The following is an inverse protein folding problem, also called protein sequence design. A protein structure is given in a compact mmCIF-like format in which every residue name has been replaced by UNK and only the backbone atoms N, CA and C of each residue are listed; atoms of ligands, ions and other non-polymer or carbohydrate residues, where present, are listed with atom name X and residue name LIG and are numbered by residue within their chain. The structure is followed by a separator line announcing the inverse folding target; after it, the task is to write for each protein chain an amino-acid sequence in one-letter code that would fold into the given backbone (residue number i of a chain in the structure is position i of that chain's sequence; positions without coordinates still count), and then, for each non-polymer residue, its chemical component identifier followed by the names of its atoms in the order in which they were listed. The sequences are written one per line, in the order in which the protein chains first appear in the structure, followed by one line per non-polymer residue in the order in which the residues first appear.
data_IF_746058852229
#
_entry.id   IF_746058852229
#
_cell.length_a   1.000
_cell.length_b   1.000
_cell.length_c   1.000
_cell.angle_alpha   90.00
_cell.angle_beta   90.00
_cell.angle_gamma   90.00
#
_symmetry.space_group_name_H-M   'P 1'
#
loop_
_entity.id
_entity.type
_entity.pdbx_description
1 polymer ?
#
# COMPACT_ATOMS: atom_id res chain seq x y z
N UNK A 1 7.87 -7.10 -8.18
CA UNK A 1 6.97 -6.06 -8.76
C UNK A 1 5.63 -5.96 -7.67
N UNK A 2 6.47 -5.09 -6.59
CA UNK A 2 5.16 -5.23 -5.37
C UNK A 2 4.81 -3.97 -5.26
N UNK A 3 4.75 -2.71 -5.38
CA UNK A 3 4.14 -1.75 -5.32
C UNK A 3 4.66 -0.42 -6.69
N UNK A 4 3.28 0.01 -7.18
CA UNK A 4 3.31 0.73 -8.10
C UNK A 4 3.47 2.05 -7.75
N UNK A 5 2.58 2.43 -6.60
CA UNK A 5 2.19 3.76 -5.66
C UNK A 5 3.24 4.37 -5.50
N UNK A 6 3.91 5.55 -5.67
CA UNK A 6 4.38 6.27 -5.32
C UNK A 6 3.74 7.79 -4.33
N UNK A 7 3.59 7.18 -3.12
CA UNK A 7 3.84 7.77 -1.90
C UNK A 7 3.83 9.99 -2.21
N UNK A 8 4.81 10.04 -2.69
CA UNK A 8 5.22 11.38 -2.59
C UNK A 8 4.39 12.15 -3.71
N UNK A 9 4.57 11.20 -4.94
CA UNK A 9 4.08 12.00 -6.32
C UNK A 9 2.69 11.72 -6.27
N UNK A 10 2.14 10.98 -5.37
CA UNK A 10 0.80 10.74 -5.38
C UNK A 10 -0.05 12.65 -4.49
N UNK A 11 0.96 12.40 -3.17
CA UNK A 11 0.65 13.74 -2.18
C UNK A 11 0.38 15.12 -3.21
N UNK A 12 1.93 15.00 -4.39
CA UNK A 12 1.66 16.42 -5.26
C UNK A 12 0.80 16.26 -6.11
N UNK A 13 0.43 14.76 -6.88
CA UNK A 13 -1.02 15.14 -7.72
C UNK A 13 -2.31 15.63 -6.81
N UNK A 14 -2.74 15.11 -5.52
CA UNK A 14 -3.64 15.80 -4.80
C UNK A 14 -3.68 16.80 -4.41
N UNK A 15 -2.26 17.28 -4.14
CA UNK A 15 -2.17 19.17 -3.97
C UNK A 15 -1.98 19.93 -5.59
N UNK A 16 -1.97 19.47 -6.07
CA UNK A 16 -2.35 19.94 -7.70
C UNK A 16 -3.88 19.94 -7.86
N UNK A 17 -4.52 19.43 -7.42
CA UNK A 17 -5.97 18.95 -7.91
C UNK A 17 -6.76 19.73 -6.57
N UNK A 18 -6.09 19.78 -5.65
CA UNK A 18 -6.66 21.38 -4.40
C UNK A 18 -6.26 22.70 -5.33
N UNK A 19 -4.92 22.60 -5.96
CA UNK A 19 -4.61 24.19 -6.19
C UNK A 19 -5.46 24.55 -7.86
N UNK A 20 -5.59 23.51 -8.24
CA UNK A 20 -6.34 24.28 -9.55
C UNK A 20 -7.86 24.02 -9.69
N UNK A 21 -8.33 23.47 -8.83
CA UNK A 21 -9.57 23.58 -8.67
C UNK A 21 -9.95 25.00 -7.52
N UNK A 22 -9.31 25.01 -6.70
CA UNK A 22 -9.08 26.65 -6.06
C UNK A 22 -9.11 27.24 -6.95
N UNK A 23 -8.31 27.56 -8.21
CA UNK A 23 -8.15 28.74 -9.16
C UNK A 23 -9.34 28.18 -9.63
N UNK A 24 -10.36 27.48 -9.85
CA UNK A 24 -11.41 27.30 -10.25
C UNK A 24 -12.46 28.29 -9.41
N UNK A 25 -12.52 27.99 -7.97
CA UNK A 25 -13.81 28.65 -7.33
C UNK A 25 -13.58 27.42 -6.10
N UNK A 26 -13.45 26.42 -5.94
CA UNK A 26 -13.61 25.69 -5.21
C UNK A 26 -12.56 25.47 -4.08
N UNK A 27 -12.83 25.95 -2.48
CA UNK A 27 -12.14 25.78 -1.71
C UNK A 27 -11.78 24.90 -0.80
N UNK A 28 -10.52 24.07 -0.94
CA UNK A 28 -10.18 22.80 -0.02
C UNK A 28 -10.79 23.04 1.35
N UNK A 29 -11.28 22.02 1.69
CA UNK A 29 -11.56 21.51 3.32
C UNK A 29 -11.39 20.73 4.09
N UNK A 30 -10.97 20.37 4.70
CA UNK A 30 -10.67 19.31 5.34
C UNK A 30 -11.82 18.42 5.36
N UNK A 31 -13.22 18.98 6.18
CA UNK A 31 -14.60 17.96 6.28
C UNK A 31 -14.25 16.99 7.62
N UNK A 32 -15.66 16.63 8.08
CA UNK A 32 -16.18 15.97 9.42
C UNK A 32 -16.17 14.69 9.51
N UNK A 33 -15.36 13.91 10.03
CA UNK A 33 -15.06 12.52 10.19
C UNK A 33 -16.61 12.17 10.96
N UNK A 34 -17.06 11.06 10.47
CA UNK A 34 -18.34 10.45 10.83
C UNK A 34 -17.57 9.30 12.12
N UNK A 35 -17.83 10.24 13.45
CA UNK A 35 -18.12 9.70 14.53
C UNK A 35 -19.09 8.63 15.28
N UNK A 36 -18.94 7.95 16.47
CA UNK A 36 -20.06 7.70 16.88
C UNK A 36 -21.25 8.51 17.45
N UNK A 37 -22.42 8.14 17.66
CA UNK A 37 -23.76 9.00 18.35
C UNK A 37 -23.23 9.33 19.62
N UNK A 38 -23.97 10.07 20.47
CA UNK A 38 -23.76 10.43 21.93
C UNK A 38 -25.23 9.42 22.64
N UNK A 39 -25.68 9.13 21.80
CA UNK A 39 -26.83 7.96 22.05
C UNK A 39 -26.01 6.34 22.27
N UNK A 40 -25.40 6.33 21.13
CA UNK A 40 -24.47 4.83 20.95
C UNK A 40 -23.50 4.51 22.38
N UNK A 41 -22.87 6.14 22.30
CA UNK A 41 -21.62 6.14 23.91
C UNK A 41 -22.19 5.97 25.11
N UNK A 42 -23.47 6.73 24.85
CA UNK A 42 -23.99 6.31 26.11
C UNK A 42 -24.73 5.08 26.61
N UNK A 43 -25.05 4.22 25.49
CA UNK A 43 -25.70 3.14 25.39
C UNK A 43 -24.29 2.39 26.20
N UNK A 44 -23.28 2.03 25.46
CA UNK A 44 -22.16 1.45 26.04
C UNK A 44 -21.73 1.77 27.24
N UNK A 45 -21.41 3.00 27.55
CA UNK A 45 -21.64 3.06 29.28
C UNK A 45 -22.10 2.73 30.03
N UNK A 46 -23.41 2.67 29.62
CA UNK A 46 -24.73 2.29 30.60
C UNK A 46 -24.64 0.86 30.77
N UNK A 47 -23.97 -0.29 30.05
CA UNK A 47 -23.59 -1.31 30.18
C UNK A 47 -22.39 -1.74 30.65
N UNK A 48 -21.47 -1.06 30.38
CA UNK A 48 -20.31 -1.20 31.18
C UNK A 48 -18.75 -2.18 30.42
N UNK A 49 -19.76 -0.84 28.74
CA UNK A 49 -18.69 -1.33 27.18
C UNK A 49 -17.61 -0.10 27.62
N UNK A 50 -16.29 -0.15 27.43
CA UNK A 50 -15.24 1.19 26.71
C UNK A 50 -15.37 0.31 25.37
N UNK A 51 -15.85 1.60 24.99
CA UNK A 51 -15.35 1.60 23.25
C UNK A 51 -14.00 2.45 23.19
N UNK A 52 -12.73 1.32 22.77
CA UNK A 52 -11.44 1.68 23.25
C UNK A 52 -10.84 2.38 22.12
N UNK A 53 -10.04 3.22 22.42
CA UNK A 53 -9.75 4.52 21.63
C UNK A 53 -9.07 4.34 19.99
N UNK A 54 -8.97 3.39 19.77
CA UNK A 54 -8.82 2.55 18.44
C UNK A 54 -9.76 2.53 17.74
N UNK A 55 -11.22 2.12 17.93
CA UNK A 55 -12.39 1.15 17.68
C UNK A 55 -13.58 2.67 17.06
N UNK A 56 -12.46 3.62 16.55
CA UNK A 56 -13.37 4.44 15.51
C UNK A 56 -14.53 3.76 14.89
N UNK A 57 -15.86 4.42 14.84
CA UNK A 57 -17.03 3.98 13.94
C UNK A 57 -15.92 3.90 12.57
N UNK A 58 -15.42 4.52 12.05
CA UNK A 58 -14.53 4.59 10.90
C UNK A 58 -14.26 3.22 10.74
N UNK A 59 -13.32 2.38 11.57
CA UNK A 59 -12.35 1.92 11.69
C UNK A 59 -13.40 0.42 11.46
N UNK A 60 -14.72 0.52 12.70
CA UNK A 60 -15.97 -0.53 12.07
C UNK A 60 -16.16 -0.83 11.15
N UNK A 61 -16.90 0.74 10.19
CA UNK A 61 -17.35 0.09 8.91
C UNK A 61 -16.06 -0.24 7.65
N UNK A 62 -14.95 -0.29 8.04
CA UNK A 62 -13.76 -0.01 7.16
C UNK A 62 -13.53 -1.23 6.95
N UNK A 63 -13.43 -2.17 8.44
CA UNK A 63 -13.21 -3.39 8.90
C UNK A 63 -14.33 -4.21 8.14
N UNK A 64 -15.71 -4.20 8.26
CA UNK A 64 -16.75 -4.97 7.86
C UNK A 64 -17.01 -4.17 6.38
N UNK A 65 -16.44 -3.98 5.75
CA UNK A 65 -17.01 -3.27 4.20
C UNK A 65 -18.01 -2.69 4.26
N UNK A 66 -18.60 -2.00 5.13
CA UNK A 66 -20.24 -1.47 4.94
C UNK A 66 -20.18 0.03 4.59
N UNK A 67 -19.08 0.71 4.43
CA UNK A 67 -19.16 2.20 4.09
C UNK A 67 -20.37 2.91 3.03
N UNK A 68 -20.57 2.15 2.19
CA UNK A 68 -21.37 2.54 1.37
C UNK A 68 -22.77 2.46 1.84
N UNK A 69 -23.17 1.67 2.74
CA UNK A 69 -24.22 1.60 3.36
C UNK A 69 -25.04 2.36 4.47
N UNK A 70 -23.49 2.80 5.09
CA UNK A 70 -23.78 3.26 6.86
C UNK A 70 -23.11 4.70 6.64
N UNK A 71 -22.46 5.00 5.46
CA UNK A 71 -21.46 6.27 5.23
C UNK A 71 -21.51 7.26 4.09
N UNK A 72 -22.93 6.87 3.30
CA UNK A 72 -23.40 7.50 2.58
C UNK A 72 -22.78 8.98 2.19
N UNK A 73 -22.60 9.69 1.32
CA UNK A 73 -21.62 11.17 0.78
C UNK A 73 -22.88 11.90 0.19
N UNK A 74 -23.78 11.05 -0.78
CA UNK A 74 -25.11 11.82 -1.02
C UNK A 74 -24.41 12.07 -2.35
N UNK A 75 -23.13 11.76 -3.10
CA UNK A 75 -22.73 12.44 -4.02
C UNK A 75 -22.48 11.01 -4.62
N UNK A 76 -22.80 9.96 -4.67
CA UNK A 76 -22.41 8.70 -5.46
C UNK A 76 -23.59 8.19 -6.31
N UNK A 77 -24.52 8.76 -6.85
CA UNK A 77 -25.11 8.29 -8.10
C UNK A 77 -24.22 9.42 -8.52
N UNK A 78 -24.11 10.57 -8.59
CA UNK A 78 -23.44 11.68 -9.03
C UNK A 78 -22.22 11.11 -10.16
N UNK A 79 -21.21 10.40 -8.99
CA UNK A 79 -19.78 10.29 -9.29
C UNK A 79 -20.11 9.10 -10.44
N UNK A 80 -21.31 7.75 -10.13
CA UNK A 80 -21.68 6.76 -10.85
C UNK A 80 -21.69 7.54 -11.89
N UNK A 81 -22.73 8.42 -12.16
CA UNK A 81 -23.21 8.64 -13.88
C UNK A 81 -21.89 9.75 -14.45
N UNK A 82 -20.81 10.06 -13.73
CA UNK A 82 -19.02 10.40 -13.81
C UNK A 82 -19.06 8.79 -14.95
N UNK A 83 -19.01 8.60 -14.13
CA UNK A 83 -18.19 7.06 -14.15
C UNK A 83 -18.53 6.49 -15.36
N UNK A 84 -20.11 5.98 -15.68
CA UNK A 84 -20.23 5.46 -16.63
C UNK A 84 -20.44 6.46 -18.19
N UNK A 85 -19.89 7.40 -18.15
CA UNK A 85 -20.03 8.52 -19.24
C UNK A 85 -18.48 8.42 -19.74
N UNK A 86 -17.64 7.67 -19.33
CA UNK A 86 -16.37 7.45 -19.55
C UNK A 86 -16.22 6.11 -20.67
N UNK A 87 -15.16 6.11 -21.35
CA UNK A 87 -15.14 4.48 -22.43
C UNK A 87 -14.35 3.59 -21.58
N UNK A 88 -14.49 1.96 -21.53
CA UNK A 88 -14.13 1.34 -20.50
C UNK A 88 -11.94 1.45 -20.24
N UNK A 89 -12.10 1.36 -19.15
CA UNK A 89 -10.62 1.26 -18.85
C UNK A 89 -9.79 2.73 -19.15
N UNK A 90 -10.94 3.91 -18.93
CA UNK A 90 -10.20 5.34 -19.56
C UNK A 90 -9.66 5.77 -18.01
N UNK A 91 -10.54 5.65 -17.18
CA UNK A 91 -10.76 6.57 -16.00
C UNK A 91 -9.16 6.56 -14.62
N UNK A 92 -8.79 7.33 -14.98
CA UNK A 92 -7.22 7.54 -13.87
C UNK A 92 -7.81 7.73 -12.41
N UNK A 93 -6.78 7.61 -11.79
CA UNK A 93 -6.88 8.03 -10.14
C UNK A 93 -7.19 9.24 -9.65
N UNK A 94 -6.43 10.53 -10.51
CA UNK A 94 -6.75 11.91 -10.58
C UNK A 94 -8.15 12.16 -10.93
N UNK A 95 -8.40 11.62 -12.15
CA UNK A 95 -9.66 11.96 -12.38
C UNK A 95 -10.90 11.56 -11.72
N UNK A 96 -10.72 10.45 -11.31
CA UNK A 96 -11.71 10.14 -10.34
C UNK A 96 -12.08 10.76 -9.32
N UNK A 97 -10.47 11.16 -8.58
CA UNK A 97 -10.58 12.21 -7.29
C UNK A 97 -11.20 13.55 -7.97
N UNK A 98 -10.41 14.11 -8.67
CA UNK A 98 -11.03 15.56 -8.82
C UNK A 98 -12.13 15.63 -9.43
N UNK A 99 -13.26 14.48 -9.88
CA UNK A 99 -14.54 14.14 -10.00
C UNK A 99 -15.16 14.63 -8.85
N UNK A 100 -14.63 13.56 -7.63
CA UNK A 100 -15.62 13.92 -6.70
C UNK A 100 -15.18 14.61 -5.53
N UNK A 101 -13.63 15.13 -5.99
CA UNK A 101 -13.83 16.49 -5.15
C UNK A 101 -14.67 17.61 -5.43
N UNK A 102 -14.92 17.63 -6.69
CA UNK A 102 -15.72 18.74 -7.27
C UNK A 102 -17.44 18.29 -6.95
N UNK A 103 -17.65 17.21 -6.78
CA UNK A 103 -18.87 16.88 -6.00
C UNK A 103 -19.14 17.21 -4.89
N UNK A 104 -17.98 17.08 -4.04
CA UNK A 104 -17.86 17.56 -2.59
C UNK A 104 -17.83 18.84 -2.40
N UNK A 105 -17.34 19.84 -3.08
CA UNK A 105 -17.14 20.95 -3.43
C UNK A 105 -16.03 20.79 -2.31
N UNK A 106 -14.94 20.65 -2.57
CA UNK A 106 -13.60 20.58 -1.94
C UNK A 106 -13.60 19.65 -0.74
N UNK A 107 -14.74 19.02 0.08
CA UNK A 107 -14.03 18.68 1.15
C UNK A 107 -13.43 17.32 0.76
N UNK A 108 -12.50 17.00 1.49
CA UNK A 108 -11.89 15.99 0.91
C UNK A 108 -11.73 14.73 1.93
N UNK A 109 -12.52 15.15 2.92
CA UNK A 109 -13.28 13.90 3.68
C UNK A 109 -13.95 13.01 3.34
N UNK A 110 -15.19 13.93 2.51
CA UNK A 110 -16.06 13.33 2.15
C UNK A 110 -15.87 13.00 0.29
N UNK A 111 -14.75 13.42 -0.06
CA UNK A 111 -14.18 13.02 -1.45
C UNK A 111 -13.55 11.84 -1.67
N UNK A 112 -12.89 11.30 -0.37
CA UNK A 112 -12.35 10.08 -0.18
C UNK A 112 -13.13 8.76 -0.08
N UNK A 113 -14.44 9.33 0.93
CA UNK A 113 -15.35 8.67 1.65
C UNK A 113 -16.09 8.02 0.06
N UNK A 114 -16.69 9.35 -1.09
CA UNK A 114 -17.43 9.04 -1.80
C UNK A 114 -16.41 7.96 -3.11
N UNK A 115 -15.75 8.18 -3.18
CA UNK A 115 -14.77 7.30 -4.07
C UNK A 115 -14.87 6.07 -3.90
N UNK A 116 -14.54 5.42 -1.96
CA UNK A 116 -14.31 4.21 -1.31
C UNK A 116 -15.61 3.71 -1.46
N UNK A 117 -17.16 4.49 -1.11
CA UNK A 117 -18.29 3.91 -1.42
C UNK A 117 -18.78 3.46 -2.74
N UNK A 118 -18.21 3.82 -3.73
CA UNK A 118 -18.32 3.04 -5.00
C UNK A 118 -17.62 1.93 -5.68
N UNK A 119 -16.67 1.53 -4.54
CA UNK A 119 -15.48 0.60 -4.46
C UNK A 119 -16.08 -0.47 -3.77
N UNK A 120 -16.92 -0.14 -2.33
CA UNK A 120 -17.38 -0.51 -1.41
C UNK A 120 -18.54 -1.55 -1.84
N UNK A 121 -19.67 -0.38 -2.45
CA UNK A 121 -20.78 -0.85 -2.74
C UNK A 121 -21.43 -2.26 -3.57
N UNK A 122 -19.73 -2.76 -4.59
CA UNK A 122 -20.14 -3.69 -4.91
C UNK A 122 -18.97 -5.17 -4.86
N UNK A 123 -18.40 -4.75 -3.61
CA UNK A 123 -17.22 -5.43 -3.07
C UNK A 123 -17.51 -7.12 -3.13
N UNK A 124 -18.41 -7.65 -2.58
CA UNK A 124 -18.56 -9.09 -2.16
C UNK A 124 -19.78 -9.60 -3.92
N UNK A 125 -19.58 -8.83 -4.73
CA UNK A 125 -20.67 -9.37 -6.01
C UNK A 125 -19.63 -10.29 -6.51
N UNK A 126 -20.04 -11.48 -7.21
CA UNK A 126 -18.97 -12.48 -7.38
C UNK A 126 -18.47 -12.31 -9.16
N UNK A 127 -19.34 -11.16 -9.70
CA UNK A 127 -18.50 -10.90 -10.88
C UNK A 127 -18.25 -9.33 -11.14
N UNK A 128 -17.99 -9.00 -10.13
CA UNK A 128 -17.70 -7.01 -9.51
C UNK A 128 -16.82 -6.51 -10.43
N UNK A 129 -15.93 -7.79 -11.09
CA UNK A 129 -14.94 -7.22 -12.41
C UNK A 129 -15.64 -7.08 -13.11
N UNK A 130 -16.80 -7.74 -14.10
CA UNK A 130 -17.52 -7.46 -15.22
C UNK A 130 -18.76 -5.95 -14.54
N UNK A 131 -18.82 -5.97 -14.07
CA UNK A 131 -19.82 -4.75 -13.65
C UNK A 131 -19.39 -3.46 -13.98
N UNK A 132 -20.54 -2.55 -14.92
CA UNK A 132 -20.05 -1.76 -15.81
C UNK A 132 -18.97 -0.60 -15.24
N UNK A 133 -19.61 -0.55 -14.24
CA UNK A 133 -18.55 0.81 -13.00
C UNK A 133 -17.36 0.10 -13.00
N UNK A 134 -17.17 -0.63 -12.71
CA UNK A 134 -15.62 -1.58 -12.62
C UNK A 134 -14.54 -2.11 -13.58
N UNK A 135 -15.52 -2.06 -15.20
CA UNK A 135 -14.47 -2.10 -16.18
C UNK A 135 -14.56 -0.59 -16.64
N UNK A 136 -14.87 0.67 -16.24
CA UNK A 136 -14.30 1.75 -16.56
C UNK A 136 -13.29 2.14 -15.49
N UNK A 137 -13.04 1.69 -14.86
CA UNK A 137 -12.07 1.60 -13.34
C UNK A 137 -11.02 0.42 -13.34
N UNK A 138 -10.91 -0.10 -14.84
CA UNK A 138 -9.94 -1.28 -14.84
C UNK A 138 -8.64 -1.10 -15.01
N UNK A 139 -7.99 0.48 -15.72
CA UNK A 139 -7.04 1.21 -15.69
C UNK A 139 -6.04 1.10 -14.22
N UNK A 140 -7.43 1.42 -12.86
CA UNK A 140 -6.91 1.77 -11.75
C UNK A 140 -6.91 0.03 -10.93
N UNK A 141 -7.69 -0.69 -11.53
CA UNK A 141 -8.10 -2.08 -10.74
C UNK A 141 -7.16 -3.30 -11.04
N UNK A 142 -6.85 -3.53 -12.20
CA UNK A 142 -5.70 -4.46 -13.15
C UNK A 142 -4.36 -4.43 -12.73
N UNK A 143 -3.91 -3.85 -11.90
CA UNK A 143 -2.41 -3.84 -11.89
C UNK A 143 -1.51 -4.46 -11.89
N UNK A 144 -2.02 -5.57 -11.59
CA UNK A 144 -0.76 -6.96 -11.37
C UNK A 144 -0.98 -8.16 -12.07
N UNK A 145 -1.14 -8.12 -13.51
CA UNK A 145 -1.28 -8.81 -14.65
C UNK A 145 -2.42 -9.86 -14.32
N UNK A 146 -3.23 -9.74 -13.54
CA UNK A 146 -4.77 -10.62 -13.26
C UNK A 146 -3.85 -11.48 -12.02
N UNK A 147 -2.60 -11.70 -11.89
CA UNK A 147 -2.54 -12.31 -10.23
C UNK A 147 -2.69 -11.13 -8.96
N UNK A 148 -3.89 -11.79 -8.32
CA UNK A 148 -4.01 -10.81 -7.19
C UNK A 148 -5.51 -10.25 -7.46
N UNK A 149 -6.83 -9.52 -6.00
CA UNK A 149 -7.65 -9.62 -5.82
C UNK A 149 -7.38 -7.92 -7.28
N UNK A 150 -8.36 -8.07 -8.32
CA UNK A 150 -8.45 -7.33 -9.39
C UNK A 150 -9.10 -5.63 -9.00
N UNK A 151 -9.92 -5.98 -7.77
CA UNK A 151 -10.88 -4.88 -7.19
C UNK A 151 -10.37 -4.36 -5.95
N UNK A 152 -10.07 -5.41 -4.78
CA UNK A 152 -9.80 -5.29 -3.56
C UNK A 152 -8.59 -4.74 -3.27
N UNK A 153 -7.53 -4.10 -4.05
CA UNK A 153 -6.54 -3.93 -3.95
C UNK A 153 -7.18 -1.99 -3.43
N UNK A 154 -7.72 -1.58 -4.48
CA UNK A 154 -8.40 -0.19 -4.33
C UNK A 154 -9.18 0.41 -3.46
N UNK A 155 -10.17 -0.72 -3.09
CA UNK A 155 -11.06 -0.75 -1.56
C UNK A 155 -10.16 -0.84 -0.72
N UNK A 156 -9.07 -1.38 -0.69
CA UNK A 156 -7.99 -1.11 0.98
C UNK A 156 -7.04 -0.02 0.91
N UNK A 157 -6.83 0.55 -0.56
CA UNK A 157 -5.77 1.90 -0.90
C UNK A 157 -6.85 2.91 0.10
N UNK A 158 -8.30 3.02 -0.83
CA UNK A 158 -9.34 4.69 -0.73
C UNK A 158 -9.40 4.60 1.22
N UNK A 159 -9.62 3.38 1.56
CA UNK A 159 -9.84 2.77 2.90
C UNK A 159 -9.08 3.28 3.78
N UNK A 160 -8.26 2.61 3.78
CA UNK A 160 -6.56 2.80 4.50
C UNK A 160 -6.06 4.35 4.11
N UNK A 161 -6.39 5.28 2.88
CA UNK A 161 -6.22 6.62 2.88
C UNK A 161 -6.94 7.24 3.58
N UNK A 162 -8.28 6.86 3.53
CA UNK A 162 -9.64 7.49 4.74
C UNK A 162 -8.90 7.53 6.26
N UNK A 163 -8.60 6.26 6.09
CA UNK A 163 -8.47 6.23 7.98
C UNK A 163 -7.36 6.77 8.39
N UNK A 164 -6.40 6.95 7.15
CA UNK A 164 -4.91 7.65 7.52
C UNK A 164 -5.16 9.61 7.21
N UNK A 165 -5.90 9.39 6.72
CA UNK A 165 -6.50 11.46 6.66
C UNK A 165 -6.85 11.22 8.40
N UNK A 166 -8.13 10.23 8.37
CA UNK A 166 -8.71 10.98 9.61
C UNK A 166 -7.90 10.62 11.27
N UNK A 167 -7.14 9.65 11.09
CA UNK A 167 -6.32 9.36 12.15
C UNK A 167 -4.77 9.69 12.48
N UNK A 168 -4.33 9.95 10.82
CA UNK A 168 -3.27 9.66 11.21
C UNK A 168 -2.08 8.52 11.07
N UNK A 169 -0.91 8.75 9.89
CA UNK A 169 -0.17 7.75 9.53
C UNK A 169 0.46 6.72 10.37
N UNK A 170 0.41 6.85 11.88
CA UNK A 170 1.05 5.48 13.07
C UNK A 170 -0.31 4.72 13.26
N UNK A 171 -1.42 5.33 13.40
CA UNK A 171 -2.98 4.34 13.21
C UNK A 171 -2.92 3.80 12.40
N UNK A 172 -2.93 4.47 11.11
CA UNK A 172 -3.42 3.99 9.76
C UNK A 172 -2.34 2.93 9.72
N UNK A 173 -1.09 2.73 9.95
CA UNK A 173 -0.25 1.75 9.94
C UNK A 173 -0.17 0.53 10.86
N UNK A 174 -0.75 0.73 12.21
CA UNK A 174 -0.75 -0.03 13.02
C UNK A 174 -2.23 -1.17 12.53
N UNK A 175 -3.17 -0.52 12.28
CA UNK A 175 -4.44 -1.41 11.60
C UNK A 175 -4.53 -2.03 10.38
N UNK A 176 -3.53 -1.68 9.56
CA UNK A 176 -2.97 -1.80 8.24
C UNK A 176 -2.62 -3.10 8.54
N UNK A 177 -1.35 -3.30 9.49
CA UNK A 177 -0.69 -4.09 10.04
C UNK A 177 -1.35 -5.46 10.83
N UNK A 178 -2.62 -4.83 11.33
CA UNK A 178 -2.65 -5.88 12.39
C UNK A 178 -4.03 -6.46 10.98
N UNK A 179 -5.14 -6.09 10.25
CA UNK A 179 -5.16 -6.56 8.85
C UNK A 179 -4.72 -7.46 8.34
N UNK A 180 -3.37 -6.79 7.91
CA UNK A 180 -2.24 -8.23 7.16
C UNK A 180 -2.37 -9.31 8.25
N UNK A 181 -1.86 -9.05 9.47
CA UNK A 181 -1.54 -10.50 10.40
C UNK A 181 -2.65 -11.53 10.20
N UNK A 182 -4.16 -10.69 10.04
CA UNK A 182 -4.96 -11.81 10.32
C UNK A 182 -5.68 -12.23 9.39
N UNK A 183 -4.85 -11.56 7.86
CA UNK A 183 -5.42 -12.33 6.63
C UNK A 183 -4.31 -13.48 6.58
N UNK A 184 -2.71 -13.31 7.10
CA UNK A 184 -2.01 -13.95 6.63
C UNK A 184 -2.57 -15.58 8.21
N UNK A 185 -3.25 -15.58 8.70
CA UNK A 185 -3.85 -16.59 9.32
C UNK A 185 -5.16 -17.42 8.53
N UNK A 186 -5.46 -16.34 7.45
CA UNK A 186 -6.59 -17.10 7.27
C UNK A 186 -6.70 -17.60 5.59
N UNK A 187 -5.52 -17.14 4.99
CA UNK A 187 -5.25 -17.42 3.53
C UNK A 187 -3.46 -18.16 3.79
N UNK A 188 -3.80 -19.53 3.36
CA UNK A 188 -2.78 -20.67 3.32
C UNK A 188 -2.85 -20.55 1.63
N UNK A 189 -2.05 -19.55 1.37
CA UNK A 189 -0.76 -20.05 -0.09
C UNK A 189 -1.35 -18.86 -1.01
N UNK A 190 -1.70 -17.66 -0.63
CA UNK A 190 -2.01 -16.57 -1.42
C UNK A 190 -0.84 -15.21 -1.62
N UNK A 191 -0.35 -14.88 -2.27
CA UNK A 191 0.77 -13.88 -2.21
C UNK A 191 0.21 -12.24 -1.62
N UNK A 192 0.15 -12.31 -0.37
CA UNK A 192 -0.45 -11.61 0.52
C UNK A 192 0.22 -10.11 0.47
N UNK A 193 1.88 -10.34 0.30
CA UNK A 193 2.63 -8.79 0.42
C UNK A 193 1.46 -7.59 -0.45
N UNK A 194 1.29 -7.73 -1.40
CA UNK A 194 0.48 -7.06 -2.21
C UNK A 194 -0.53 -5.65 -1.14
N UNK A 195 -1.33 -6.49 -0.73
CA UNK A 195 -2.55 -5.68 0.22
C UNK A 195 -1.41 -5.17 1.23
N UNK A 196 -0.76 -5.62 2.46
CA UNK A 196 0.24 -5.30 3.09
C UNK A 196 0.73 -3.82 2.86
N UNK A 197 1.38 -3.95 1.54
CA UNK A 197 2.02 -2.59 0.90
C UNK A 197 0.99 -1.28 0.63
N UNK A 198 -0.33 -1.41 -0.05
CA UNK A 198 -0.93 -1.29 -0.82
C UNK A 198 -1.61 -0.41 0.45
N UNK A 199 -2.04 -1.31 1.71
CA UNK A 199 -2.96 -0.52 3.03
C UNK A 199 -1.37 0.68 3.95
N UNK A 200 -0.18 0.06 4.15
CA UNK A 200 1.10 0.81 4.44
C UNK A 200 0.71 2.17 3.68
N UNK A 201 0.94 2.21 2.25
CA UNK A 201 0.96 3.27 1.07
C UNK A 201 -0.22 4.12 0.83
N UNK A 202 -1.65 3.44 1.31
CA UNK A 202 -2.71 4.43 1.51
C UNK A 202 -3.05 5.32 2.81
N UNK A 203 -2.40 4.80 3.59
CA UNK A 203 -2.11 5.41 4.89
C UNK A 203 -1.68 6.71 5.16
N UNK A 204 -0.28 6.47 4.52
CA UNK A 204 0.42 7.37 4.81
C UNK A 204 0.38 8.37 3.25
N UNK A 205 -0.24 8.48 2.46
CA UNK A 205 -0.55 8.89 1.46
C UNK A 205 -2.10 10.25 2.26
N UNK A 206 -2.98 9.32 3.19
CA UNK A 206 -4.19 10.15 3.88
C UNK A 206 -3.46 10.87 5.01
N UNK A 207 -2.59 10.65 5.62
CA UNK A 207 -1.91 10.91 6.77
C UNK A 207 -1.01 12.31 6.04
N UNK A 208 0.18 12.17 5.09
CA UNK A 208 0.42 13.26 4.44
C UNK A 208 -0.66 14.50 4.02
N UNK A 209 -1.54 14.13 3.14
CA UNK A 209 -2.38 14.97 2.46
C UNK A 209 -3.71 15.76 3.62
N UNK A 210 -3.64 15.10 4.69
CA UNK A 210 -4.53 15.90 5.61
C UNK A 210 -3.79 17.07 6.18
N UNK A 211 -2.28 16.81 6.53
CA UNK A 211 -1.08 17.21 6.99
C UNK A 211 -0.86 19.00 6.18
N UNK A 212 -1.16 18.68 5.11
CA UNK A 212 -0.70 19.31 3.58
C UNK A 212 -1.84 20.36 3.53
N UNK A 213 -3.19 19.33 3.46
CA UNK A 213 -4.24 20.38 4.06
C UNK A 213 -4.73 22.11 4.87
N UNK A 214 -4.13 20.84 6.04
CA UNK A 214 -4.17 21.66 7.45
C UNK A 214 -2.94 23.02 7.29
N UNK A 215 -2.31 22.98 6.16
CA UNK A 215 -0.59 23.77 6.41
C UNK A 215 -1.21 24.34 5.29
N UNK A 216 -2.24 24.10 4.53
CA UNK A 216 -2.38 25.17 3.16
C UNK A 216 -1.60 24.67 2.32
N UNK A 217 -0.51 24.00 2.01
CA UNK A 217 0.74 23.66 1.26
C UNK A 217 0.30 23.99 -0.05
N UNK A 218 -1.30 23.17 -0.38
CA UNK A 218 -1.26 23.71 -1.75
C UNK A 218 -1.73 25.14 -2.40
N UNK A 219 -1.58 26.41 -1.28
CA UNK A 219 -1.33 28.01 -1.94
C UNK A 219 -0.43 27.40 -2.39
N UNK A 220 0.74 27.62 -1.78
CA UNK A 220 2.00 27.39 -2.77
C UNK A 220 2.47 26.72 -3.38
N UNK A 221 2.08 25.85 -3.61
CA UNK A 221 2.39 24.39 -4.59
C UNK A 221 2.28 25.02 -5.85
N UNK A 222 3.14 24.33 -6.80
CA UNK A 222 3.68 24.90 -7.80
C UNK A 222 3.29 23.47 -8.87
N UNK A 223 2.61 23.75 -9.81
CA UNK A 223 1.79 22.90 -10.72
C UNK A 223 2.68 22.29 -11.84
N UNK A 224 2.97 21.02 -11.79
CA UNK A 224 3.61 20.44 -13.16
C UNK A 224 2.62 19.38 -14.02
N UNK A 225 2.92 19.35 -14.82
CA UNK A 225 2.52 18.89 -16.14
C UNK A 225 1.78 17.33 -15.60
N UNK A 226 3.23 17.25 -15.14
CA UNK A 226 3.11 15.78 -14.73
C UNK A 226 2.50 14.83 -13.88
N UNK A 227 2.21 15.30 -13.18
CA UNK A 227 1.81 15.10 -11.67
C UNK A 227 0.33 14.49 -11.39
N UNK A 228 -0.67 14.93 -12.78
CA UNK A 228 -1.86 14.23 -13.18
C UNK A 228 -1.36 13.35 -14.26
N UNK A 229 0.07 12.91 -14.46
CA UNK A 229 -0.05 11.58 -15.67
C UNK A 229 -0.06 10.22 -14.38
N UNK A 230 -0.44 8.91 -15.04
CA UNK A 230 -0.66 7.83 -13.82
C UNK A 230 0.81 7.34 -13.93
N UNK A 231 1.76 7.65 -14.35
CA UNK A 231 3.16 7.19 -14.61
C UNK A 231 3.96 7.88 -13.59
N UNK A 232 3.41 8.70 -13.15
CA UNK A 232 4.24 9.66 -12.29
C UNK A 232 3.94 9.33 -10.84
N UNK A 233 2.50 8.83 -10.62
CA UNK A 233 2.00 8.48 -8.83
C UNK A 233 1.89 6.88 -8.88
N UNK A 234 1.42 6.42 -10.07
CA UNK A 234 1.42 4.71 -10.18
C UNK A 234 1.77 4.09 -11.21
N UNK A 235 3.22 3.91 -11.13
CA UNK A 235 4.28 3.65 -12.33
C UNK A 235 3.61 1.52 -12.03
N UNK A 236 2.55 1.29 -13.09
CA UNK A 236 2.43 -0.44 -13.36
C UNK A 236 3.66 -1.07 -14.27
N UNK A 237 4.72 -0.21 -14.59
CA UNK A 237 6.18 -1.04 -15.42
C UNK A 237 7.10 -1.33 -14.53
N UNK A 238 6.99 -0.25 -13.40
CA UNK A 238 8.24 -0.37 -12.85
C UNK A 238 8.11 -1.41 -11.49
N UNK A 239 9.33 -1.93 -11.42
CA UNK A 239 9.78 -2.83 -10.24
C UNK A 239 10.24 -1.90 -9.05
N UNK A 240 9.07 -2.10 -7.93
CA UNK A 240 9.48 -1.28 -6.66
C UNK A 240 11.08 -1.75 -6.36
N UNK A 241 11.68 -2.77 -6.50
CA UNK A 241 13.10 -3.21 -6.70
C UNK A 241 13.77 -2.02 -7.07
N UNK A 242 13.41 -1.26 -8.12
CA UNK A 242 14.53 0.22 -8.52
C UNK A 242 14.49 1.52 -7.75
N UNK A 243 13.54 1.42 -6.74
CA UNK A 243 13.84 2.54 -6.02
C UNK A 243 14.12 2.24 -4.71
N UNK A 244 14.57 0.71 -4.31
CA UNK A 244 15.52 0.79 -3.36
C UNK A 244 16.96 0.92 -3.64
N UNK A 245 17.61 2.13 -2.50
CA UNK A 245 19.05 1.81 -2.83
C UNK A 245 19.61 0.99 -2.05
N UNK A 246 20.18 -0.35 -2.57
CA UNK A 246 20.79 -1.89 -2.42
C UNK A 246 22.22 -1.11 -1.93
N UNK A 247 22.39 -1.65 -1.06
CA UNK A 247 24.15 -1.44 -0.82
C UNK A 247 24.91 -3.24 -0.37
N UNK A 248 25.85 -3.09 -0.77
CA UNK A 248 26.35 -4.51 -0.43
C UNK A 248 26.21 -4.56 1.17
N UNK A 249 26.28 -5.96 1.40
CA UNK A 249 25.73 -6.55 2.83
C UNK A 249 27.29 -6.47 3.65
N UNK A 250 28.09 -5.59 4.41
CA UNK A 250 28.40 -6.32 5.20
C UNK A 250 28.01 -7.40 6.48
N UNK A 251 26.57 -7.20 6.71
CA UNK A 251 25.99 -8.03 7.82
C UNK A 251 25.65 -9.42 7.60
N UNK A 252 25.39 -9.80 6.37
CA UNK A 252 25.05 -11.25 6.05
C UNK A 252 26.43 -11.61 5.33
N UNK A 253 26.63 -12.75 4.82
CA UNK A 253 26.94 -13.54 4.16
C UNK A 253 26.40 -14.79 3.54
N UNK A 254 26.72 -15.02 2.23
CA UNK A 254 26.40 -16.11 1.78
C UNK A 254 27.16 -17.01 0.95
N UNK A 255 26.48 -18.36 0.65
CA UNK A 255 27.48 -19.36 0.32
C UNK A 255 26.46 -20.25 -0.47
N UNK A 256 27.03 -20.65 -1.64
CA UNK A 256 25.57 -21.59 -2.47
C UNK A 256 26.52 -23.48 -1.94
N UNK A 257 25.37 -24.62 -2.12
CA UNK A 257 25.60 -25.70 -3.05
C UNK A 257 24.87 -25.60 -4.50
N UNK A 258 24.02 -26.53 -4.44
CA UNK A 258 23.96 -27.38 -5.81
C UNK A 258 22.65 -26.65 -6.12
N UNK A 259 21.84 -26.20 -5.35
CA UNK A 259 20.48 -26.05 -5.00
C UNK A 259 20.14 -25.09 -4.15
N UNK A 260 20.94 -24.36 -3.43
CA UNK A 260 20.48 -23.51 -2.39
C UNK A 260 21.53 -22.57 -1.59
N UNK A 261 21.02 -21.65 -1.38
CA UNK A 261 21.80 -20.23 -1.44
C UNK A 261 21.98 -20.57 0.54
N UNK A 262 22.59 -20.77 0.82
CA UNK A 262 23.14 -20.58 3.24
C UNK A 262 23.25 -18.54 2.92
N UNK A 263 22.34 -18.54 3.80
CA UNK A 263 22.45 -16.87 4.17
C UNK A 263 23.22 -16.85 5.76
N UNK A 264 23.83 -15.94 6.10
CA UNK A 264 24.02 -16.37 7.91
C UNK A 264 24.18 -14.35 8.03
N UNK A 265 23.68 -14.26 8.99
CA UNK A 265 23.91 -12.94 9.71
C UNK A 265 25.10 -13.12 10.61
N UNK A 266 25.91 -12.08 10.48
CA UNK A 266 27.20 -12.26 11.01
C UNK A 266 27.62 -11.09 12.35
N UNK A 267 26.59 -10.41 12.65
CA UNK A 267 26.87 -9.34 13.39
C UNK A 267 25.48 -9.61 14.80
N UNK A 268 24.18 -9.96 14.19
CA UNK A 268 22.92 -9.77 15.31
C UNK A 268 22.09 -10.39 14.64
N UNK A 269 21.00 -10.77 15.89
CA UNK A 269 19.78 -11.45 14.96
C UNK A 269 18.51 -10.73 14.60
N UNK A 270 18.41 -10.90 13.87
CA UNK A 270 17.13 -10.45 12.35
C UNK A 270 15.93 -11.61 12.85
N UNK A 271 15.01 -10.85 12.96
CA UNK A 271 13.55 -11.30 12.66
C UNK A 271 12.59 -11.14 11.72
N UNK A 272 12.09 -11.81 11.39
CA UNK A 272 11.01 -11.03 10.22
C UNK A 272 11.21 -10.58 9.04
N UNK A 273 12.44 -10.86 8.56
CA UNK A 273 13.39 -10.57 7.78
C UNK A 273 12.47 -11.20 5.87
N UNK A 274 12.69 -10.13 5.02
CA UNK A 274 12.29 -10.34 3.72
C UNK A 274 13.48 -10.49 2.39
N UNK A 275 13.38 -11.83 2.08
CA UNK A 275 14.07 -12.34 1.29
C UNK A 275 14.08 -12.73 -0.27
N UNK A 276 14.88 -12.15 -0.81
CA UNK A 276 14.13 -11.96 -2.21
C UNK A 276 15.55 -12.90 -3.05
N UNK A 277 15.86 -13.95 -3.98
CA UNK A 277 17.03 -14.49 -4.28
C UNK A 277 16.40 -14.80 -5.50
N UNK A 278 17.81 -13.38 -6.89
CA UNK A 278 17.74 -14.11 -7.76
C UNK A 278 19.20 -14.60 -8.32
N UNK A 279 18.56 -15.82 -8.89
CA UNK A 279 19.66 -16.69 -9.36
C UNK A 279 20.00 -16.50 -11.38
N UNK A 280 20.89 -17.16 -11.21
CA UNK A 280 21.26 -17.70 -12.68
C UNK A 280 20.06 -18.03 -13.70
N UNK A 281 20.07 -18.13 -14.55
CA UNK A 281 19.73 -18.72 -16.14
C UNK A 281 20.79 -19.94 -16.83
N UNK A 282 20.67 -20.43 -17.82
CA UNK A 282 21.34 -21.46 -17.88
C UNK A 282 22.37 -20.96 -18.92
N UNK A 283 22.52 -19.20 -18.57
CA UNK A 283 24.03 -19.43 -19.26
C UNK A 283 24.54 -18.71 -18.65
N UNK A 284 24.51 -19.05 -16.77
CA UNK A 284 25.21 -18.71 -16.04
C UNK A 284 25.13 -17.32 -15.47
N UNK A 285 24.32 -16.81 -15.82
CA UNK A 285 24.07 -14.57 -15.22
C UNK A 285 22.62 -14.63 -14.77
N UNK A 286 22.95 -13.93 -13.75
CA UNK A 286 22.04 -13.52 -12.80
C UNK A 286 20.67 -13.43 -13.61
N UNK A 287 19.37 -13.72 -13.79
CA UNK A 287 18.39 -13.52 -14.03
C UNK A 287 17.01 -13.07 -13.73
N UNK A 288 16.40 -11.70 -13.62
CA UNK A 288 15.80 -11.14 -12.82
C UNK A 288 14.24 -11.86 -13.30
N UNK A 289 13.92 -12.61 -13.80
CA UNK A 289 12.74 -13.33 -14.22
C UNK A 289 13.02 -14.75 -13.30
N UNK A 290 14.16 -14.82 -12.51
CA UNK A 290 14.27 -16.36 -12.30
C UNK A 290 14.78 -16.26 -10.40
N UNK A 291 13.77 -15.96 -9.64
CA UNK A 291 13.23 -15.09 -8.86
C UNK A 291 12.62 -16.22 -7.13
N UNK A 292 13.27 -16.86 -6.23
CA UNK A 292 12.80 -17.30 -4.90
C UNK A 292 12.54 -16.19 -4.22
N UNK A 293 11.20 -16.25 -3.21
CA UNK A 293 10.84 -15.18 -2.53
C UNK A 293 10.77 -15.87 -0.87
N UNK A 294 11.19 -15.28 0.08
CA UNK A 294 10.99 -15.88 1.67
C UNK A 294 10.51 -15.13 2.30
N UNK A 295 9.06 -14.75 3.04
CA UNK A 295 9.55 -13.99 4.13
C UNK A 295 9.61 -14.72 5.56
N UNK A 296 9.31 -13.52 6.70
CA UNK A 296 9.44 -14.13 7.72
C UNK A 296 10.46 -15.19 8.16
N UNK A 297 11.90 -14.66 7.12
CA UNK A 297 12.74 -15.77 7.51
C UNK A 297 13.62 -14.84 8.90
N UNK A 298 14.17 -15.74 10.34
CA UNK A 298 14.72 -15.46 11.37
C UNK A 298 16.01 -15.99 11.01
N UNK A 299 16.93 -14.82 10.96
CA UNK A 299 18.43 -15.05 10.95
C UNK A 299 19.17 -15.25 12.87
N UNK A 300 19.58 -16.26 13.12
CA UNK A 300 20.20 -15.95 14.52
C UNK A 300 21.80 -15.83 13.49
N UNK A 301 22.54 -14.65 14.73
CA UNK A 301 23.64 -14.56 14.57
C UNK A 301 24.43 -15.62 14.60
N UNK A 302 25.39 -15.85 13.51
CA UNK A 302 26.22 -17.03 13.26
C UNK A 302 25.70 -18.40 12.69
N UNK A 303 24.72 -18.21 12.36
CA UNK A 303 23.78 -19.54 11.86
C UNK A 303 23.31 -19.36 10.53
N UNK A 304 23.82 -20.40 9.83
CA UNK A 304 22.86 -19.92 8.12
C UNK A 304 21.94 -20.56 8.19
N UNK A 305 20.89 -19.78 7.45
CA UNK A 305 19.65 -20.49 6.90
C UNK A 305 19.86 -21.01 5.15
N UNK A 306 19.07 -22.06 5.70
CA UNK A 306 19.29 -22.57 3.60
C UNK A 306 17.92 -21.98 3.09
N UNK A 307 18.16 -21.54 1.95
CA UNK A 307 17.13 -21.37 1.02
C UNK A 307 17.38 -22.32 -0.38
N UNK A 308 16.10 -23.26 -0.33
CA UNK A 308 16.12 -23.65 -1.66
C UNK A 308 16.23 -22.68 -3.19
N UNK A 309 16.49 -22.54 -4.12
CA UNK A 309 16.60 -21.37 -4.82
C UNK A 309 16.22 -22.36 -6.31
N UNK A 310 16.71 -23.38 -6.65
CA UNK A 310 16.42 -24.31 -8.11
C UNK A 310 16.58 -25.38 -7.97
N UNK A 311 15.72 -26.31 -8.90
CA UNK A 311 16.16 -27.58 -8.80
C UNK A 311 17.61 -27.68 -10.11
N UNK A 312 17.44 -26.81 -11.17
CA UNK A 312 18.89 -27.00 -11.77
C UNK A 312 20.48 -26.30 -11.23
N UNK A 313 21.37 -26.67 -11.97
CA UNK A 313 22.59 -26.06 -11.76
C UNK A 313 22.87 -24.99 -10.91
N UNK A 314 22.94 -24.37 -9.91
CA UNK A 314 23.11 -22.44 -9.48
C UNK A 314 24.74 -22.20 -9.28
N UNK A 315 25.05 -21.77 -10.04
CA UNK A 315 26.32 -20.73 -10.28
C UNK A 315 26.29 -19.26 -10.27
N UNK A 316 25.51 -18.96 -9.02
CA UNK A 316 25.56 -17.92 -9.01
C UNK A 316 23.97 -17.12 -8.71
N UNK A 317 23.73 -16.66 -7.27
CA UNK A 317 22.71 -16.20 -6.84
C UNK A 317 22.86 -15.13 -6.06
N UNK A 318 22.17 -13.46 -6.21
CA UNK A 318 21.98 -12.64 -5.59
C UNK A 318 21.16 -12.44 -4.53
N UNK A 319 20.85 -12.54 -3.22
CA UNK A 319 20.02 -12.55 -2.27
C UNK A 319 19.46 -10.83 -1.84
N UNK A 320 18.54 -10.17 -1.94
CA UNK A 320 17.98 -9.33 -1.27
C UNK A 320 17.41 -8.92 -0.26
N UNK A 321 17.86 -8.66 0.84
CA UNK A 321 17.55 -8.58 2.42
C UNK A 321 17.07 -7.66 2.62
N UNK A 322 15.71 -7.02 3.04
CA UNK A 322 15.09 -5.89 3.40
C UNK A 322 14.03 -6.25 4.35
N UNK A 323 12.90 -5.47 5.01
CA UNK A 323 12.10 -5.13 5.90
C UNK A 323 12.24 -5.74 7.48
N UNK A 324 13.76 -6.60 7.39
CA UNK A 324 13.91 -7.03 9.03
C UNK A 324 13.75 -6.15 10.33
N UNK A 325 13.43 -6.92 11.04
CA UNK A 325 13.26 -6.40 12.83
C UNK A 325 14.29 -6.80 13.57
N UNK A 326 15.19 -6.04 13.50
CA UNK A 326 16.49 -6.34 14.94
C UNK A 326 15.72 -6.71 16.26
N UNK A 327 15.97 -8.17 16.75
CA UNK A 327 15.49 -8.55 18.28
C UNK A 327 16.37 -7.82 19.21
N UNK A 328 17.04 -6.92 19.18
CA UNK A 328 17.12 -5.92 20.58
C UNK A 328 17.21 -4.66 20.13
N UNK A 329 17.54 -3.49 21.27
CA UNK A 329 17.10 -2.37 21.37
C UNK A 329 18.52 -1.69 20.48
N UNK A 330 17.75 -1.01 19.02
CA UNK A 330 18.91 -0.74 17.87
C UNK A 330 19.28 0.75 18.59
N UNK A 331 20.95 0.58 18.91
CA UNK A 331 21.33 2.54 19.23
C UNK A 331 21.12 3.27 18.16
N UNK A 332 20.24 4.57 18.38
CA UNK A 332 19.97 5.90 17.87
C UNK A 332 21.61 6.23 17.10
N UNK A 333 21.97 5.11 16.25
CA UNK A 333 22.79 5.94 15.05
C UNK A 333 22.47 5.51 13.81
N UNK A 334 22.20 6.57 12.88
CA UNK A 334 21.56 5.75 11.81
C UNK A 334 20.20 6.16 11.51
N UNK A 335 19.41 7.08 11.84
CA UNK A 335 18.29 7.35 11.14
C UNK A 335 18.91 8.20 9.54
N UNK A 336 18.24 6.94 8.59
CA UNK A 336 18.71 7.09 6.85
C UNK A 336 18.32 5.96 5.76
N UNK A 337 16.76 6.70 5.71
CA UNK A 337 16.34 5.01 4.90
C UNK A 337 16.28 4.03 5.10
N UNK A 338 14.88 3.25 4.94
CA UNK A 338 14.81 1.83 4.48
C UNK A 338 16.01 1.52 3.62
N UNK A 339 17.35 0.92 3.43
CA UNK A 339 18.08 0.76 2.91
C UNK A 339 18.09 -1.18 3.23
N UNK A 340 17.73 -1.68 2.00
CA UNK A 340 17.92 -3.26 1.44
C UNK A 340 19.28 -3.54 1.56
N UNK A 341 19.64 -4.61 1.89
CA UNK A 341 20.94 -4.94 1.48
C UNK A 341 20.93 -6.36 0.83
N UNK A 342 21.99 -6.24 -0.31
CA UNK A 342 22.17 -7.07 -0.95
C UNK A 342 23.65 -8.23 -0.79
N UNK A 343 23.86 -9.60 -1.01
CA UNK A 343 24.82 -10.07 -0.96
C UNK A 343 24.82 -11.08 -1.93
N UNK A 344 26.29 -10.72 -2.92
CA UNK A 344 26.34 -12.25 -3.74
C UNK A 344 26.47 -13.76 -2.55
N UNK A 345 26.66 -15.02 -3.82
CA UNK A 345 27.16 -15.74 -3.53
C UNK A 345 27.88 -16.75 -4.91
N UNK A 346 29.01 -17.05 -4.56
CA UNK A 346 29.59 -17.75 -5.56
C UNK A 346 29.62 -19.17 -5.01
N UNK A 347 29.88 -19.92 -6.27
CA UNK A 347 30.55 -21.68 -5.74
C UNK A 347 31.60 -21.61 -4.45
N UNK A 348 31.40 -22.40 -3.50
CA UNK A 348 32.73 -22.64 -2.94
C UNK A 348 33.72 -23.24 -4.05
N UNK A 349 34.61 -23.10 -4.11
CA UNK A 349 35.40 -23.17 -4.81
C UNK A 349 36.63 -24.65 -3.97
#
# INVERSE_FOLDING_TARGET
RINPFKVKEMVKMLLQIMKEEQAGGITPKLGTPHTWSPEFKEYCKKKGEMIPLGFSKLLVALASGVTSRHFKTGQEENLIRYILSRPDASITMDELFRASYRLNDGEFYLTILTNLNILSDNWRHPQRDQLAITRKLATICNFYQGKGDKYGAWYHFQGIMLYGYVQGGLRAWLVGSIESAGSHVLSHGTDEQQEDYVNATGGKVGAKVAKALERREYVTFTPDRNYCDPKVYLDLSEDWRDRIEYVESKEFKATLDENRMWLKSLYKDYLDCHVEIIYNDYSGKLNSKNIMKKDHVNFKKGKSVPLFVSWDELTLARAFISGCKAAGPVPKSLGGARRGVYVDALPVR
#
